data_IF_698412080264
#
_entry.id   IF_698412080264
#
_cell.length_a   1.000
_cell.length_b   1.000
_cell.length_c   1.000
_cell.angle_alpha   90.00
_cell.angle_beta   90.00
_cell.angle_gamma   90.00
#
_symmetry.space_group_name_H-M   'P 1'
#
loop_
_entity.id
_entity.type
_entity.pdbx_description
1 polymer ?
#
# COMPACT_ATOMS: atom_id res chain seq x y z
N UNK A 1 1.97 3.96 -17.34
CA UNK A 1 1.76 3.19 -16.34
C UNK A 1 1.72 1.54 -16.55
N UNK A 2 0.70 1.48 -17.09
CA UNK A 2 0.23 0.30 -18.13
C UNK A 2 0.67 -0.45 -19.30
N UNK A 3 1.10 1.01 -19.67
CA UNK A 3 1.37 0.63 -21.51
C UNK A 3 2.68 1.39 -21.33
N UNK A 4 3.26 1.11 -20.35
CA UNK A 4 4.43 2.48 -19.96
C UNK A 4 4.85 3.31 -20.29
N UNK A 5 4.02 4.22 -21.06
CA UNK A 5 3.78 5.41 -21.39
C UNK A 5 4.04 6.63 -20.53
N UNK A 6 4.84 7.65 -20.76
CA UNK A 6 5.04 8.70 -20.09
C UNK A 6 3.96 8.93 -19.37
N UNK A 7 3.54 9.79 -17.97
CA UNK A 7 2.16 9.73 -17.26
C UNK A 7 3.07 10.28 -15.49
N UNK A 8 2.04 10.56 -14.90
CA UNK A 8 2.21 11.12 -13.72
C UNK A 8 1.76 9.91 -13.00
N UNK A 9 2.03 8.96 -11.69
CA UNK A 9 1.82 7.89 -10.56
C UNK A 9 0.72 8.76 -10.00
N UNK A 10 0.09 7.75 -9.75
CA UNK A 10 -0.99 8.43 -8.81
C UNK A 10 -0.70 8.61 -7.39
N UNK A 11 -0.93 9.82 -6.67
CA UNK A 11 -0.22 10.14 -5.44
C UNK A 11 0.64 9.38 -4.54
N UNK A 12 -1.03 8.51 -3.90
CA UNK A 12 -0.70 7.18 -3.35
C UNK A 12 0.15 6.34 -3.07
N UNK A 13 -0.39 5.71 -4.18
CA UNK A 13 0.68 4.50 -5.21
C UNK A 13 2.27 4.80 -5.41
N UNK A 14 2.20 6.16 -5.77
CA UNK A 14 3.72 6.74 -5.67
C UNK A 14 4.23 6.72 -4.50
N UNK A 15 3.68 7.07 -3.46
CA UNK A 15 4.15 6.96 -1.84
C UNK A 15 4.44 5.96 -1.35
N UNK A 16 3.51 4.59 -1.75
CA UNK A 16 3.75 3.51 -1.32
C UNK A 16 5.09 3.04 -1.94
N UNK A 17 5.59 3.25 -3.61
CA UNK A 17 6.80 2.67 -4.13
C UNK A 17 7.95 3.02 -3.73
N UNK A 18 8.10 4.93 -3.13
CA UNK A 18 8.78 5.80 -2.27
C UNK A 18 9.35 5.20 -1.20
N UNK A 19 8.78 4.49 -0.34
CA UNK A 19 8.04 4.32 0.85
C UNK A 19 9.50 2.76 0.69
N UNK A 20 8.67 1.78 -0.05
CA UNK A 20 9.71 0.84 -0.18
C UNK A 20 11.04 0.94 -0.32
N UNK A 21 11.23 1.66 -1.61
CA UNK A 21 12.69 2.37 -2.07
C UNK A 21 13.28 3.01 -0.92
N UNK A 22 12.71 3.72 0.21
CA UNK A 22 13.77 4.50 0.82
C UNK A 22 13.90 3.43 2.02
N UNK A 23 13.00 2.30 2.60
CA UNK A 23 13.50 2.00 3.22
C UNK A 23 13.97 0.54 2.52
N UNK A 24 14.22 0.05 1.63
CA UNK A 24 15.25 -0.85 0.98
C UNK A 24 14.68 -2.00 1.00
N UNK A 25 13.20 -2.15 0.67
CA UNK A 25 12.61 -3.34 0.61
C UNK A 25 12.36 -3.96 -0.35
N UNK A 26 13.14 -5.57 -0.55
CA UNK A 26 13.18 -5.72 -2.12
C UNK A 26 11.82 -5.84 -2.34
N UNK A 27 11.55 -6.07 -3.39
CA UNK A 27 10.34 -6.28 -4.16
C UNK A 27 10.51 -7.62 -5.41
N UNK A 28 11.50 -7.83 -5.36
CA UNK A 28 12.33 -8.04 -7.57
C UNK A 28 11.69 -9.62 -6.52
N UNK A 29 10.77 -10.66 -7.35
CA UNK A 29 10.60 -11.56 -7.80
C UNK A 29 9.55 -12.30 -5.63
N UNK A 30 9.17 -11.69 -5.41
CA UNK A 30 8.52 -11.24 -4.08
C UNK A 30 6.84 -11.65 -4.51
N UNK A 31 6.16 -12.60 -3.75
CA UNK A 31 4.78 -12.72 -4.15
C UNK A 31 4.30 -11.69 -3.27
N UNK A 32 3.39 -10.59 -4.03
CA UNK A 32 2.68 -9.48 -3.73
C UNK A 32 1.18 -9.50 -3.91
N UNK A 33 0.31 -9.43 -2.67
CA UNK A 33 -0.67 -9.04 -2.65
C UNK A 33 -1.27 -8.09 -2.60
N UNK A 34 -2.36 -7.62 -3.36
CA UNK A 34 -2.88 -6.16 -3.61
C UNK A 34 -3.85 -6.69 -2.99
N UNK A 35 -4.37 -5.82 -1.69
CA UNK A 35 -6.26 -5.84 -0.98
C UNK A 35 -6.95 -5.07 -1.67
N UNK A 36 -7.83 -5.36 -2.38
CA UNK A 36 -8.58 -4.10 -3.10
C UNK A 36 -8.53 -3.54 -4.46
N UNK A 37 -9.59 -3.06 -5.14
CA UNK A 37 -9.10 -2.57 -6.42
C UNK A 37 -9.84 -1.45 -6.99
N UNK A 38 -9.52 -0.28 -6.34
CA UNK A 38 -9.89 1.08 -6.54
C UNK A 38 -8.86 1.16 -7.68
N UNK A 39 -9.53 2.45 -7.93
CA UNK A 39 -8.50 2.76 -9.38
C UNK A 39 -7.82 4.15 -9.07
N UNK A 40 -7.62 4.25 -7.71
CA UNK A 40 -7.27 5.08 -7.06
C UNK A 40 -5.64 4.58 -6.39
N UNK A 41 -5.86 3.24 -5.93
CA UNK A 41 -4.60 2.91 -5.51
C UNK A 41 -4.46 1.22 -5.54
N UNK A 42 -5.77 0.52 -5.58
CA UNK A 42 -5.55 -0.88 -5.96
C UNK A 42 -4.72 -1.31 -7.37
N UNK A 43 -5.84 -1.08 -8.16
CA UNK A 43 -5.56 -1.23 -9.97
C UNK A 43 -4.13 -0.73 -10.08
N UNK A 44 -3.71 0.57 -9.50
CA UNK A 44 -2.41 1.27 -9.85
C UNK A 44 -1.36 0.77 -9.26
N UNK A 45 -1.48 0.09 -7.86
CA UNK A 45 -0.55 -0.65 -7.75
C UNK A 45 -0.69 -2.14 -8.00
N UNK A 46 -1.07 -2.86 -8.83
CA UNK A 46 -1.16 -4.29 -9.31
C UNK A 46 -0.24 -3.95 -10.22
N UNK A 47 -0.13 -2.90 -11.03
CA UNK A 47 0.42 -2.91 -12.30
C UNK A 47 1.69 -2.03 -11.81
N UNK A 48 2.00 -1.48 -10.61
CA UNK A 48 3.15 -0.72 -10.39
C UNK A 48 4.07 -1.81 -9.96
N UNK A 49 3.77 -2.82 -9.05
CA UNK A 49 4.30 -3.75 -8.52
C UNK A 49 5.22 -4.84 -9.23
N UNK A 50 4.31 -5.28 -10.49
CA UNK A 50 4.37 -6.34 -11.23
C UNK A 50 5.36 -5.81 -12.00
N UNK A 51 5.44 -4.04 -12.45
CA UNK A 51 6.18 -3.48 -13.47
C UNK A 51 7.84 -3.46 -13.03
N UNK A 52 8.74 -3.80 -14.58
CA UNK A 52 10.24 -3.93 -14.17
C UNK A 52 10.52 -2.57 -13.52
N UNK A 53 11.33 -3.24 -12.65
CA UNK A 53 12.64 -2.48 -11.81
C UNK A 53 12.59 -2.64 -10.29
N UNK A 54 12.99 -2.20 -9.43
CA UNK A 54 12.87 -1.48 -8.27
C UNK A 54 12.37 -0.62 -7.43
N UNK A 55 11.60 -0.17 -7.16
CA UNK A 55 10.46 -1.54 -6.21
C UNK A 55 9.94 -1.42 -7.67
N UNK A 56 9.08 -2.87 -7.29
CA UNK A 56 8.86 -3.38 -8.62
C UNK A 56 8.99 -4.84 -9.42
N UNK A 57 8.96 -5.66 -10.00
CA UNK A 57 9.78 -7.58 -10.36
C UNK A 57 9.00 -8.43 -9.80
N UNK A 58 7.76 -7.75 -8.79
CA UNK A 58 7.13 -8.91 -7.79
C UNK A 58 6.19 -9.23 -9.00
N UNK A 59 5.53 -10.74 -8.17
CA UNK A 59 4.60 -11.46 -8.84
C UNK A 59 3.49 -11.25 -8.30
N UNK A 60 2.28 -10.68 -8.82
CA UNK A 60 1.40 -9.91 -8.33
C UNK A 60 -0.17 -10.54 -8.19
N UNK A 61 -0.67 -10.78 -6.98
CA UNK A 61 -2.04 -10.42 -6.67
C UNK A 61 -3.24 -10.39 -6.42
N UNK A 62 -3.76 -9.26 -7.56
CA UNK A 62 -4.78 -8.69 -6.88
C UNK A 62 -6.01 -9.56 -6.54
N UNK A 63 -6.76 -9.14 -5.08
CA UNK A 63 -7.97 -9.82 -4.21
C UNK A 63 -8.99 -8.92 -3.93
N UNK A 64 -10.10 -9.10 -3.88
CA UNK A 64 -11.26 -8.00 -3.73
C UNK A 64 -12.11 -8.50 -2.94
N UNK A 65 -13.62 -7.65 -2.91
CA UNK A 65 -14.47 -8.58 -2.50
C UNK A 65 -15.68 -9.68 -2.50
N UNK A 66 -15.09 -9.73 -3.86
CA UNK A 66 -15.79 -11.10 -4.74
C UNK A 66 -14.55 -12.39 -4.65
N UNK A 67 -13.33 -12.41 -3.99
CA UNK A 67 -12.11 -13.00 -4.08
C UNK A 67 -12.61 -14.19 -2.83
N UNK A 68 -13.35 -15.03 -3.52
CA UNK A 68 -13.04 -16.17 -2.11
C UNK A 68 -12.00 -16.82 -1.10
N UNK A 69 -11.67 -16.98 0.20
CA UNK A 69 -10.54 -17.47 0.79
C UNK A 69 -9.49 -16.19 0.59
N UNK A 70 -9.78 -14.99 0.62
CA UNK A 70 -8.60 -13.75 0.48
C UNK A 70 -7.19 -14.43 1.53
N UNK A 71 -7.62 -14.87 2.62
CA UNK A 71 -6.70 -15.37 3.31
C UNK A 71 -5.37 -16.46 3.05
N UNK A 72 -6.13 -17.21 2.27
CA UNK A 72 -5.00 -18.28 1.37
C UNK A 72 -3.94 -17.66 0.34
N UNK A 73 -4.33 -16.17 0.06
CA UNK A 73 -2.96 -15.65 -0.82
C UNK A 73 -2.67 -14.61 0.13
N UNK A 74 -2.76 -14.15 1.12
CA UNK A 74 -2.43 -13.30 1.86
C UNK A 74 -1.25 -14.14 2.96
N UNK A 75 -1.30 -15.49 3.33
CA UNK A 75 -0.80 -16.34 4.12
C UNK A 75 0.14 -16.82 3.07
N UNK A 76 0.57 -16.39 1.93
CA UNK A 76 1.85 -16.83 1.25
C UNK A 76 2.80 -15.42 0.74
N UNK A 77 1.81 -14.07 1.06
CA UNK A 77 2.17 -13.00 0.89
C UNK A 77 3.68 -12.71 1.44
N UNK A 78 4.99 -12.65 0.76
CA UNK A 78 5.71 -11.77 1.29
C UNK A 78 5.48 -10.31 1.27
N UNK A 79 4.65 -9.57 0.33
CA UNK A 79 4.73 -8.34 0.93
C UNK A 79 2.78 -8.13 0.70
N UNK A 80 2.13 -7.43 1.71
CA UNK A 80 0.68 -7.12 1.54
C UNK A 80 0.28 -5.85 1.29
N UNK A 81 -0.56 -5.34 0.67
CA UNK A 81 -0.57 -3.92 0.27
C UNK A 81 -2.30 -3.66 0.81
N UNK A 82 -2.67 -3.26 1.12
CA UNK A 82 -3.92 -3.46 1.71
C UNK A 82 -4.94 -2.04 1.69
N UNK A 83 -5.58 -1.87 0.84
CA UNK A 83 -6.60 -0.74 0.82
C UNK A 83 -8.09 -0.48 0.31
N UNK A 84 -8.83 -1.36 1.67
CA UNK A 84 -10.13 -1.63 1.01
C UNK A 84 -10.69 -0.38 2.17
N UNK A 85 -10.55 0.79 2.93
CA UNK A 85 -11.52 1.08 4.01
C UNK A 85 -11.95 0.66 4.78
N UNK A 86 -11.55 -0.72 5.86
CA UNK A 86 -11.95 -1.43 6.46
C UNK A 86 -11.37 -1.77 7.60
N UNK A 87 -11.59 -0.93 8.78
CA UNK A 87 -10.61 -0.57 9.83
C UNK A 87 -10.46 -2.37 10.31
N UNK A 88 -8.96 -2.49 10.39
CA UNK A 88 -8.84 -3.94 11.49
C UNK A 88 -8.76 -5.41 10.28
N UNK A 89 -9.10 -4.99 9.53
CA UNK A 89 -9.83 -6.07 8.63
C UNK A 89 -8.68 -7.60 8.03
N UNK A 90 -6.89 -6.50 7.99
CA UNK A 90 -6.02 -7.82 7.95
C UNK A 90 -5.49 -7.70 9.11
N UNK A 91 -5.67 -9.24 9.50
CA UNK A 91 -5.25 -9.49 11.00
C UNK A 91 -3.85 -10.42 11.02
N UNK A 92 -3.47 -10.84 12.02
CA UNK A 92 -2.42 -11.82 12.50
C UNK A 92 -2.07 -12.69 11.86
N UNK A 93 -3.48 -13.69 12.26
CA UNK A 93 -3.31 -14.94 11.21
C UNK A 93 -3.58 -14.92 10.31
N UNK A 94 -4.13 -13.83 9.37
CA UNK A 94 -4.14 -13.55 7.83
C UNK A 94 -3.03 -13.63 7.19
N UNK A 95 -1.29 -13.42 7.97
CA UNK A 95 0.03 -13.20 7.71
C UNK A 95 0.72 -14.25 8.01
N UNK A 96 2.24 -14.61 7.41
CA UNK A 96 2.90 -15.37 6.96
C UNK A 96 3.68 -14.14 8.26
N UNK A 97 4.79 -15.02 8.72
CA UNK A 97 5.90 -14.75 9.44
C UNK A 97 7.11 -13.91 8.49
N UNK A 98 7.79 -12.68 8.64
CA UNK A 98 8.15 -11.80 8.30
C UNK A 98 7.77 -11.20 6.65
N UNK A 99 6.44 -11.23 6.91
CA UNK A 99 5.57 -10.21 5.69
C UNK A 99 5.73 -9.05 6.46
N UNK A 100 5.78 -8.07 5.09
CA UNK A 100 5.59 -6.89 4.54
C UNK A 100 4.74 -6.16 4.50
N UNK A 101 4.15 -5.30 4.93
CA UNK A 101 2.22 -4.64 4.98
C UNK A 101 2.75 -3.15 4.84
N UNK A 102 2.28 -2.65 4.01
CA UNK A 102 2.01 -1.67 3.67
C UNK A 102 -0.21 -1.22 4.10
N UNK A 103 -0.19 -0.65 4.72
CA UNK A 103 -1.37 0.00 5.55
C UNK A 103 -2.11 1.10 4.87
N UNK A 104 -2.89 1.20 3.80
CA UNK A 104 -3.14 1.80 3.19
C UNK A 104 -4.44 3.01 3.67
N UNK A 105 -5.21 2.14 4.53
CA UNK A 105 -6.01 2.54 5.04
C UNK A 105 -5.98 3.58 5.93
N UNK A 106 -7.38 4.40 6.14
CA UNK A 106 -7.33 5.33 6.76
C UNK A 106 -9.16 5.47 7.26
N UNK A 107 -9.29 5.18 8.22
CA UNK A 107 -11.06 5.27 8.63
C UNK A 107 -11.10 6.38 9.83
N UNK A 108 -11.90 6.92 9.90
CA UNK A 108 -12.35 7.36 11.35
C UNK A 108 -12.72 6.98 12.28
N UNK A 109 -12.61 6.69 13.43
CA UNK A 109 -13.43 5.62 14.41
C UNK A 109 -13.51 6.74 15.57
N UNK A 110 -14.80 6.97 15.73
CA UNK A 110 -15.90 7.70 16.93
C UNK A 110 -14.92 7.52 18.24
N UNK A 111 -14.39 8.45 19.27
CA UNK A 111 -14.31 8.39 20.09
C UNK A 111 -14.22 9.56 21.32
N UNK A 112 -13.78 9.21 22.78
CA UNK A 112 -14.18 10.61 23.45
C UNK A 112 -12.80 11.62 23.81
N UNK A 113 -12.14 11.55 22.42
CA UNK A 113 -10.76 12.38 22.28
C UNK A 113 -11.04 13.58 21.88
N UNK A 114 -10.15 14.68 22.13
CA UNK A 114 -10.35 16.27 21.41
C UNK A 114 -11.40 16.27 20.07
N UNK A 115 -10.69 15.14 19.68
CA UNK A 115 -11.00 15.28 18.05
C UNK A 115 -12.46 14.84 17.38
N UNK A 116 -12.80 13.61 18.59
CA UNK A 116 -14.02 13.07 18.34
C UNK A 116 -14.03 11.70 17.97
N UNK A 117 -12.57 11.54 17.49
CA UNK A 117 -12.49 10.17 16.70
C UNK A 117 -10.98 10.22 16.67
N UNK A 118 -10.48 8.87 16.59
CA UNK A 118 -9.47 8.07 16.15
C UNK A 118 -8.76 7.71 14.30
N UNK A 119 -7.64 7.70 14.26
CA UNK A 119 -7.74 7.11 13.01
C UNK A 119 -6.91 5.97 13.17
N UNK A 120 -7.85 4.95 12.23
CA UNK A 120 -7.48 3.22 12.05
C UNK A 120 -6.99 3.35 10.77
N UNK A 121 -6.28 1.88 10.91
CA UNK A 121 -5.80 1.37 9.24
C UNK A 121 -6.93 -0.40 8.98
N UNK A 122 -6.02 -0.45 7.83
CA UNK A 122 -7.09 -1.41 7.37
C UNK A 122 -6.59 -3.02 7.86
N UNK A 123 -5.26 -2.75 8.37
CA UNK A 123 -4.69 -4.21 9.96
C UNK A 123 -4.61 -3.08 10.80
N UNK A 124 -5.26 -4.73 11.24
CA UNK A 124 -4.73 -4.64 13.01
C UNK A 124 -3.45 -4.54 13.13
N UNK A 125 -2.46 -3.74 13.54
CA UNK A 125 -1.74 -3.09 13.69
C UNK A 125 -0.45 -4.23 14.92
N UNK A 126 -1.74 -4.21 16.24
CA UNK A 126 -0.91 -4.96 17.66
C UNK A 126 -1.29 -6.79 17.12
N UNK A 127 -1.46 -7.35 15.86
CA UNK A 127 -1.64 -8.44 16.18
C UNK A 127 -1.15 -9.14 14.64
N UNK A 128 -0.62 -7.64 13.86
CA UNK A 128 0.52 -7.78 12.87
C UNK A 128 1.94 -7.85 12.51
N UNK A 129 2.12 -6.30 13.38
CA UNK A 129 3.37 -6.19 13.80
C UNK A 129 4.17 -7.17 14.65
N UNK A 130 4.19 -7.93 15.39
CA UNK A 130 4.85 -8.85 15.89
C UNK A 130 5.53 -9.63 15.00
N UNK A 131 4.93 -10.29 13.81
CA UNK A 131 5.07 -11.23 12.78
C UNK A 131 5.38 -10.66 11.71
N UNK A 132 5.37 -9.15 11.33
CA UNK A 132 5.77 -8.37 10.13
C UNK A 132 6.94 -8.05 10.20
N UNK A 133 8.01 -7.71 9.28
CA UNK A 133 9.44 -7.66 8.91
C UNK A 133 9.56 -6.52 8.97
N UNK A 134 8.66 -5.39 8.32
CA UNK A 134 8.13 -4.27 8.16
C UNK A 134 6.54 -3.94 7.75
N UNK A 135 6.22 -3.33 8.94
CA UNK A 135 4.77 -2.83 8.54
C UNK A 135 4.51 -1.01 8.45
N UNK A 136 4.26 -0.68 8.04
CA UNK A 136 3.35 0.88 8.24
C UNK A 136 2.35 1.76 9.50
N UNK A 137 2.67 2.18 10.11
CA UNK A 137 1.72 2.78 11.21
C UNK A 137 0.40 3.48 10.43
N UNK A 138 -0.82 3.37 11.08
CA UNK A 138 -1.45 3.96 10.81
C UNK A 138 -1.92 4.99 11.92
N UNK A 139 -1.99 6.71 12.25
CA UNK A 139 -1.49 7.27 11.25
C UNK A 139 0.15 7.13 11.07
N UNK A 140 0.59 7.74 10.22
CA UNK A 140 1.90 8.10 10.25
C UNK A 140 2.67 7.51 9.09
N UNK A 141 2.19 6.78 8.02
CA UNK A 141 2.65 5.63 6.77
C UNK A 141 2.24 6.11 5.98
N UNK A 142 0.90 5.79 5.38
CA UNK A 142 1.23 6.49 3.58
C UNK A 142 0.75 7.68 3.16
N UNK A 143 -0.35 7.84 4.63
CA UNK A 143 -1.05 9.30 4.52
C UNK A 143 -0.34 10.57 4.09
N UNK A 144 0.93 10.68 5.29
CA UNK A 144 1.80 11.98 4.46
C UNK A 144 2.41 11.91 3.21
N UNK A 145 3.04 10.73 3.16
CA UNK A 145 3.71 10.59 1.49
C UNK A 145 2.75 10.90 0.37
N UNK A 146 1.32 10.30 0.63
CA UNK A 146 0.09 11.01 -0.57
C UNK A 146 0.44 12.39 -0.94
N UNK A 147 0.75 13.35 0.13
CA UNK A 147 0.83 15.00 -0.22
C UNK A 147 2.14 15.19 -0.66
N UNK A 148 3.12 14.38 -0.17
CA UNK A 148 4.76 14.61 -0.51
C UNK A 148 5.13 14.32 -1.96
N UNK A 149 4.17 13.26 -2.24
CA UNK A 149 3.77 12.80 -4.15
C UNK A 149 3.33 13.61 -5.41
N UNK A 150 2.22 14.36 -4.32
CA UNK A 150 1.53 15.41 -5.14
C UNK A 150 2.20 16.20 -5.65
N UNK A 151 2.93 16.74 -4.44
CA UNK A 151 3.88 18.20 -4.49
C UNK A 151 5.11 17.34 -5.44
N UNK A 152 5.41 16.33 -5.35
CA UNK A 152 6.66 15.79 -6.53
C UNK A 152 5.95 15.89 -7.91
N UNK A 153 4.88 15.37 -7.78
CA UNK A 153 4.35 15.73 -9.31
C UNK A 153 3.70 16.76 -10.11
N UNK A 154 3.62 17.74 -8.90
CA UNK A 154 3.39 19.05 -9.52
C UNK A 154 4.63 19.76 -9.98
N UNK A 155 5.41 19.56 -9.05
CA UNK A 155 7.47 19.80 -9.81
C UNK A 155 7.83 18.98 -10.92
N UNK A 156 7.31 17.61 -11.27
CA UNK A 156 7.55 17.03 -12.05
C UNK A 156 6.66 17.92 -13.54
N UNK A 157 5.73 18.20 -13.30
CA UNK A 157 4.68 18.78 -14.73
C UNK A 157 5.42 20.44 -14.77
N UNK A 158 5.49 21.02 -13.70
CA UNK A 158 6.30 21.93 -13.85
C UNK A 158 7.81 22.14 -14.68
N UNK A 159 8.27 20.93 -14.29
CA UNK A 159 9.84 20.77 -15.42
C UNK A 159 9.45 20.19 -16.38
N UNK A 160 8.36 19.50 -17.03
CA UNK A 160 8.25 18.95 -18.23
C UNK A 160 7.41 20.09 -19.11
N UNK A 161 6.92 21.10 -18.40
CA UNK A 161 6.07 22.01 -18.94
C UNK A 161 7.28 23.04 -19.70
N UNK A 162 8.28 23.53 -18.63
CA UNK A 162 9.32 24.54 -18.95
C UNK A 162 10.49 23.73 -19.75
N UNK A 163 10.72 22.20 -20.16
CA UNK A 163 11.72 21.96 -20.88
C UNK A 163 11.18 22.37 -23.01
#
# INVERSE_FOLDING_TARGET
MALEMDAFLPATPYGIMTLLERYNIDTRGKNCVVIGRSRIVGRPMSILMSSKGNPGDATVTLVHSHTPNIEEYTQKADIIIVALGAPKYLKGNMIKEGAVIVDVGITRVEDDGERGYHLEGDVDYETCEPKASWITPVPGGVGPMTRAMLMKNTLLAYKRYNK
#
